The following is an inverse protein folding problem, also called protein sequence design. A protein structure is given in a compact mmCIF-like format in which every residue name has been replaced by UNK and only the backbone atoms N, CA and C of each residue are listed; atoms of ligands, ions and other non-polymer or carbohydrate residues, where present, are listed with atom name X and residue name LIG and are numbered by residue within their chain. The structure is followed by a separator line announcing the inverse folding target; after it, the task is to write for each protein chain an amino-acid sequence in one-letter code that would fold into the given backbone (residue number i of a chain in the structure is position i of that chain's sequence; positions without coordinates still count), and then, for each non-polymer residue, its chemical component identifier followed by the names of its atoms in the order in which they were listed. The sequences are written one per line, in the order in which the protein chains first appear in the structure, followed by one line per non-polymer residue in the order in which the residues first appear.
data_IF_996409406828
#
_entry.id   IF_996409406828
#
_cell.length_a   1.000
_cell.length_b   1.000
_cell.length_c   1.000
_cell.angle_alpha   90.00
_cell.angle_beta   90.00
_cell.angle_gamma   90.00
#
_symmetry.space_group_name_H-M   'P 1'
#
loop_
_entity.id
_entity.type
_entity.pdbx_description
1 polymer ?
#
# COMPACT_ATOMS: atom_id res chain seq x y z
N UNK A 1 -12.16 18.21 -0.71
CA UNK A 1 -11.39 17.34 -2.40
C UNK A 1 -12.53 16.03 -1.87
N UNK A 2 -12.32 15.92 -3.58
CA UNK A 2 -13.63 14.85 -3.97
C UNK A 2 -12.54 13.97 -4.44
N UNK A 3 -13.53 12.56 -3.81
CA UNK A 3 -13.40 11.15 -3.15
C UNK A 3 -13.42 10.64 -4.54
N UNK A 4 -11.76 10.61 -5.36
CA UNK A 4 -11.48 10.03 -6.56
C UNK A 4 -12.22 8.28 -6.59
N UNK A 5 -13.07 7.86 -7.26
CA UNK A 5 -14.06 6.37 -7.13
C UNK A 5 -13.30 5.56 -8.42
N UNK A 6 -13.28 4.41 -8.18
CA UNK A 6 -12.73 3.45 -8.79
C UNK A 6 -13.04 3.33 -10.50
N UNK A 7 -14.59 4.24 -10.31
CA UNK A 7 -14.84 4.93 -11.75
C UNK A 7 -13.98 5.70 -13.03
N UNK A 8 -12.91 6.62 -12.02
CA UNK A 8 -12.45 7.32 -12.47
C UNK A 8 -10.94 6.87 -13.29
N UNK A 9 -10.35 5.75 -12.83
CA UNK A 9 -9.31 5.35 -13.05
C UNK A 9 -9.24 4.05 -14.79
N UNK A 10 -10.75 4.07 -15.11
CA UNK A 10 -11.32 4.15 -15.96
C UNK A 10 -11.43 5.00 -17.40
N UNK A 11 -11.82 5.66 -16.87
CA UNK A 11 -12.22 7.11 -17.28
C UNK A 11 -10.70 7.66 -17.66
N UNK A 12 -9.80 7.69 -17.35
CA UNK A 12 -8.58 8.52 -17.74
C UNK A 12 -7.85 8.22 -18.98
N UNK A 13 -7.42 9.21 -19.52
CA UNK A 13 -6.49 9.23 -20.58
C UNK A 13 -5.37 7.80 -20.46
N UNK A 14 -5.03 7.26 -21.63
CA UNK A 14 -3.88 5.88 -22.07
C UNK A 14 -2.88 6.10 -21.11
N UNK A 15 -2.46 7.62 -21.62
CA UNK A 15 -1.00 7.96 -20.85
C UNK A 15 -0.87 8.46 -19.69
N UNK A 16 -2.07 8.36 -19.36
CA UNK A 16 -2.31 8.55 -17.55
C UNK A 16 -2.39 7.29 -16.67
N UNK A 17 -2.69 6.35 -17.19
CA UNK A 17 -2.73 4.94 -16.53
C UNK A 17 -1.32 4.82 -16.85
N UNK A 18 -0.47 4.83 -18.38
CA UNK A 18 0.81 4.41 -18.66
C UNK A 18 1.82 5.02 -17.48
N UNK A 19 1.28 5.96 -17.26
CA UNK A 19 2.19 6.85 -16.09
C UNK A 19 2.31 6.27 -14.70
N UNK A 20 0.61 6.28 -14.39
CA UNK A 20 0.52 5.26 -13.15
C UNK A 20 1.16 4.15 -12.82
N UNK A 21 0.98 3.28 -14.01
CA UNK A 21 1.69 1.91 -13.88
C UNK A 21 3.12 2.25 -13.59
N UNK A 22 3.92 2.72 -14.55
CA UNK A 22 5.42 3.22 -14.40
C UNK A 22 5.19 3.63 -12.95
N UNK A 23 4.19 4.39 -12.13
CA UNK A 23 5.14 4.80 -10.99
C UNK A 23 4.97 3.82 -9.98
N UNK A 24 3.93 3.11 -10.25
CA UNK A 24 3.89 1.61 -9.23
C UNK A 24 4.85 0.84 -9.37
N UNK A 25 5.07 0.44 -10.79
CA UNK A 25 6.76 0.19 -10.87
C UNK A 25 7.77 0.31 -10.50
N UNK A 26 8.11 1.71 -10.99
CA UNK A 26 9.84 2.17 -9.90
C UNK A 26 9.30 2.02 -8.34
N UNK A 27 8.28 1.87 -8.04
CA UNK A 27 8.33 2.39 -6.38
C UNK A 27 8.09 3.27 -5.83
N UNK A 28 7.34 3.40 -4.43
CA UNK A 28 7.07 4.47 -4.10
C UNK A 28 7.36 4.31 -2.70
N UNK A 29 8.42 5.65 -1.98
CA UNK A 29 8.33 4.97 -0.73
C UNK A 29 7.42 5.43 0.83
N UNK A 30 7.33 4.19 1.12
CA UNK A 30 6.14 4.72 2.25
C UNK A 30 6.53 4.00 3.34
N UNK A 31 5.93 4.45 4.62
CA UNK A 31 5.75 4.11 5.77
C UNK A 31 5.10 3.06 6.59
N UNK A 32 5.85 1.79 6.46
CA UNK A 32 5.07 0.66 6.52
C UNK A 32 4.66 0.51 8.51
N UNK A 33 3.64 0.33 8.64
CA UNK A 33 2.66 0.17 10.28
C UNK A 33 2.76 -1.25 10.64
N UNK A 34 2.93 -1.40 12.15
CA UNK A 34 3.04 -2.99 12.22
C UNK A 34 2.72 -3.07 13.77
N UNK A 35 1.68 -3.61 14.85
CA UNK A 35 1.94 -3.26 16.08
C UNK A 35 3.04 -4.81 16.71
N UNK A 36 3.40 -5.60 15.60
CA UNK A 36 4.43 -6.52 15.62
C UNK A 36 6.24 -5.38 16.05
N UNK A 37 6.13 -4.84 15.59
CA UNK A 37 7.35 -3.63 15.42
C UNK A 37 7.16 -2.63 16.24
N UNK A 38 8.09 -2.10 16.72
CA UNK A 38 8.02 -1.11 18.15
C UNK A 38 8.31 0.42 17.33
N UNK A 39 9.09 0.22 16.09
CA UNK A 39 8.88 1.50 15.43
C UNK A 39 8.23 1.43 13.48
N UNK A 40 7.54 2.05 12.80
CA UNK A 40 7.46 2.14 11.97
C UNK A 40 8.51 2.62 10.83
N UNK A 41 8.42 1.87 9.50
CA UNK A 41 9.61 1.26 9.10
C UNK A 41 9.59 2.07 7.33
N UNK A 42 10.32 2.98 7.15
CA UNK A 42 10.45 3.08 5.25
C UNK A 42 10.52 1.99 4.83
N UNK A 43 9.84 1.88 3.41
CA UNK A 43 10.02 0.84 2.73
C UNK A 43 9.64 1.20 1.46
N UNK A 44 9.98 1.10 0.18
CA UNK A 44 9.68 1.22 -1.36
C UNK A 44 8.69 0.01 -1.45
N UNK A 45 7.45 0.35 -1.67
CA UNK A 45 6.38 -0.39 -2.28
C UNK A 45 5.97 0.09 -3.75
N UNK A 46 6.52 -1.72 -4.47
CA UNK A 46 7.12 -1.51 -6.14
C UNK A 46 5.65 -2.50 -6.47
N UNK A 47 5.25 -2.44 -7.57
CA UNK A 47 4.26 -3.59 -8.15
C UNK A 47 5.36 -4.06 -9.21
N UNK A 48 5.33 -5.62 -9.03
CA UNK A 48 6.61 -6.28 -10.06
C UNK A 48 5.14 -6.27 -11.26
N UNK A 49 5.26 -6.21 -12.10
CA UNK A 49 4.05 -6.34 -12.91
C UNK A 49 4.03 -7.84 -13.83
N UNK A 50 5.28 -8.55 -13.77
CA UNK A 50 4.95 -10.01 -14.67
C UNK A 50 4.92 -10.71 -13.65
N UNK A 51 4.81 -10.97 -12.29
CA UNK A 51 4.47 -11.61 -11.10
C UNK A 51 3.01 -11.06 -10.79
N UNK A 52 2.83 -9.79 -11.26
CA UNK A 52 1.61 -9.21 -10.24
C UNK A 52 1.78 -9.07 -9.16
N UNK A 53 2.57 -8.78 -8.15
CA UNK A 53 3.26 -8.89 -6.94
C UNK A 53 3.33 -7.32 -6.45
N UNK A 54 2.92 -7.08 -5.01
CA UNK A 54 3.12 -5.99 -4.36
C UNK A 54 4.26 -6.44 -3.44
N UNK A 55 5.44 -5.55 -3.60
CA UNK A 55 6.74 -6.20 -3.26
C UNK A 55 6.80 -4.61 -1.99
N UNK A 56 7.39 -4.95 -0.68
CA UNK A 56 7.80 -4.01 0.43
C UNK A 56 9.36 -4.33 0.41
N UNK A 57 10.56 -3.32 0.00
CA UNK A 57 11.75 -3.65 0.15
C UNK A 57 12.56 -2.21 1.19
N UNK A 58 13.98 -2.74 2.02
CA UNK A 58 14.51 -1.97 2.78
C UNK A 58 15.26 -1.15 1.51
N UNK A 59 16.11 -1.74 0.54
CA UNK A 59 16.59 -1.26 -0.40
C UNK A 59 16.62 -1.99 -1.55
N UNK A 60 16.97 -1.83 -2.83
CA UNK A 60 16.90 -2.57 -3.88
C UNK A 60 17.01 -3.82 -3.90
N UNK A 61 18.05 -4.23 -3.57
CA UNK A 61 18.86 -5.92 -3.10
C UNK A 61 18.02 -6.47 -2.29
N UNK A 62 16.96 -6.22 -1.50
CA UNK A 62 16.76 -6.45 0.20
C UNK A 62 14.94 -6.46 -0.33
N UNK A 63 14.26 -7.13 -0.75
CA UNK A 63 13.26 -7.64 -0.57
C UNK A 63 12.92 -8.21 1.00
N UNK A 64 12.03 -7.35 1.46
CA UNK A 64 11.42 -8.07 3.31
C UNK A 64 9.81 -9.04 3.09
N UNK A 65 9.36 -8.47 1.92
CA UNK A 65 8.20 -9.53 1.33
C UNK A 65 7.45 -9.06 0.27
N UNK A 66 6.89 -9.65 -0.07
CA UNK A 66 5.47 -9.56 -1.67
C UNK A 66 4.42 -10.06 -1.02
N UNK A 67 3.23 -9.44 -1.73
CA UNK A 67 1.95 -9.93 -1.82
C UNK A 67 1.29 -10.20 -2.79
N UNK A 68 0.43 -11.05 -3.35
CA UNK A 68 0.63 -11.40 -4.39
C UNK A 68 -0.41 -10.71 -4.78
N UNK A 69 -1.27 -9.94 -5.94
CA UNK A 69 -1.96 -8.81 -6.18
C UNK A 69 -3.88 -9.42 -6.32
N UNK A 70 -3.59 -10.76 -6.53
CA UNK A 70 -4.98 -12.17 -6.61
C UNK A 70 -5.74 -12.03 -5.45
N UNK A 71 -4.51 -12.08 -4.10
CA UNK A 71 -4.75 -12.56 -3.04
C UNK A 71 -5.63 -11.17 -2.42
N UNK A 72 -5.41 -9.77 -2.74
CA UNK A 72 -6.13 -8.43 -2.27
C UNK A 72 -7.40 -8.83 -2.28
N UNK A 73 -8.15 -8.90 -1.24
CA UNK A 73 -9.75 -8.85 -0.99
C UNK A 73 -10.14 -7.48 -0.86
N UNK A 74 -9.29 -6.17 -0.27
CA UNK A 74 -9.98 -5.15 0.37
C UNK A 74 -9.17 -3.83 0.06
N UNK A 75 -8.75 -2.79 -0.28
CA UNK A 75 -8.04 -2.01 -0.49
C UNK A 75 -8.89 -0.63 0.88
N UNK A 76 -8.56 -0.12 1.78
CA UNK A 76 -9.32 0.93 3.08
C UNK A 76 -8.41 2.06 2.96
N UNK A 77 -9.08 3.14 2.17
CA UNK A 77 -8.53 4.59 2.51
C UNK A 77 -8.37 4.71 4.46
N UNK A 78 -7.45 5.26 4.67
CA UNK A 78 -8.00 6.22 5.82
C UNK A 78 -7.33 5.39 6.81
N UNK A 79 -6.99 5.39 8.18
CA UNK A 79 -6.84 4.80 9.50
C UNK A 79 -7.64 4.07 10.11
N UNK A 80 -7.87 2.75 9.38
CA UNK A 80 -9.21 1.99 9.66
C UNK A 80 -8.81 0.68 10.32
N UNK A 81 -7.08 0.40 10.50
CA UNK A 81 -6.78 -0.47 11.13
C UNK A 81 -5.91 -0.39 12.50
N UNK A 82 -5.74 -1.23 13.77
CA UNK A 82 -5.27 -0.95 14.85
C UNK A 82 -3.43 -0.63 14.70
N UNK A 83 -2.83 -0.80 13.92
CA UNK A 83 -1.41 -0.26 13.44
C UNK A 83 -1.38 1.27 13.74
N UNK A 84 -2.83 1.97 13.32
CA UNK A 84 -2.88 3.39 13.15
C UNK A 84 -3.38 4.20 14.49
N UNK A 85 -3.34 2.92 15.39
CA UNK A 85 -3.92 3.50 16.98
C UNK A 85 -2.97 3.84 17.87
N UNK A 86 -2.03 4.08 17.41
CA UNK A 86 -0.68 3.94 18.94
C UNK A 86 0.63 4.50 17.91
N UNK A 87 1.10 5.87 18.73
CA UNK A 87 2.74 5.76 18.65
C UNK A 87 2.22 7.10 17.53
N UNK A 88 3.37 7.02 16.59
CA UNK A 88 3.36 8.06 15.20
C UNK A 88 2.17 7.90 14.55
N UNK A 89 2.02 6.96 14.52
CA UNK A 89 0.28 6.82 13.11
C UNK A 89 -0.83 7.57 13.97
N UNK A 90 -0.91 8.13 15.28
CA UNK A 90 -2.31 8.59 15.98
C UNK A 90 -2.16 10.03 15.11
N UNK A 91 -1.08 11.03 14.83
CA UNK A 91 -0.19 12.25 14.57
C UNK A 91 -0.90 12.16 12.89
N UNK A 92 -0.75 11.47 11.98
CA UNK A 92 -0.75 11.00 10.27
C UNK A 92 -1.92 11.56 9.98
N UNK A 93 -2.01 12.16 8.92
CA UNK A 93 -3.35 12.57 7.76
C UNK A 93 -3.94 11.26 7.67
N UNK A 94 -5.51 11.44 7.79
CA UNK A 94 -6.16 10.13 7.04
C UNK A 94 -5.59 9.46 5.64
N UNK A 95 -5.99 10.32 4.82
CA UNK A 95 -5.81 10.94 3.02
C UNK A 95 -4.47 9.98 3.12
N UNK A 96 -3.18 10.14 3.59
CA UNK A 96 -1.93 9.51 3.54
C UNK A 96 -1.95 8.08 3.83
N UNK A 97 -2.77 7.66 4.39
CA UNK A 97 -3.08 6.18 4.69
C UNK A 97 -3.86 5.56 4.68
N UNK A 98 -3.82 3.98 4.31
CA UNK A 98 -4.43 3.36 4.11
C UNK A 98 -4.02 1.67 4.41
N UNK A 99 -5.09 0.77 4.49
CA UNK A 99 -4.71 -1.10 4.49
C UNK A 99 -5.23 -1.40 3.34
N UNK A 100 -3.66 -2.31 2.79
CA UNK A 100 -4.23 -3.42 2.32
C UNK A 100 -4.82 -4.61 3.18
N UNK A 101 -5.85 -5.64 3.06
CA UNK A 101 -5.96 -6.57 3.61
C UNK A 101 -5.95 -7.82 2.00
N UNK A 102 -5.52 -8.86 2.34
CA UNK A 102 -5.30 -9.89 1.72
C UNK A 102 -4.93 -11.12 2.13
N UNK A 103 -4.91 -12.42 1.65
CA UNK A 103 -4.68 -13.62 1.78
C UNK A 103 -6.44 -14.42 1.71
N UNK A 104 -5.62 -15.74 1.95
CA UNK A 104 -6.89 -16.81 1.75
C UNK A 104 -7.74 -17.25 2.74
N UNK A 105 -7.04 -16.86 4.01
CA UNK A 105 -7.63 -17.26 5.33
C UNK A 105 -8.73 -16.33 5.86
N UNK A 106 -10.18 -16.56 6.61
CA UNK A 106 -11.00 -16.22 7.10
C UNK A 106 -10.21 -14.73 7.39
N UNK A 107 -9.05 -14.42 7.97
CA UNK A 107 -8.45 -14.23 8.94
C UNK A 107 -7.61 -13.34 8.31
N UNK A 108 -7.68 -12.57 7.36
CA UNK A 108 -6.80 -11.58 6.33
C UNK A 108 -5.30 -11.43 6.61
N UNK A 109 -4.35 -11.04 6.24
CA UNK A 109 -3.19 -10.46 6.65
C UNK A 109 -3.28 -8.71 6.36
N UNK A 110 -2.85 -8.05 6.98
CA UNK A 110 -3.00 -6.49 6.99
C UNK A 110 -1.69 -5.94 6.31
N UNK A 111 -1.14 -5.11 5.32
CA UNK A 111 -0.48 -4.10 5.19
C UNK A 111 -0.71 -2.69 5.28
N UNK A 112 -0.76 -2.50 6.66
CA UNK A 112 -0.85 -0.66 6.55
C UNK A 112 0.49 0.24 6.43
N UNK A 113 -0.31 1.09 5.44
CA UNK A 113 0.81 2.11 4.53
C UNK A 113 0.44 3.40 4.99
N UNK A 114 1.61 4.63 5.24
CA UNK A 114 1.62 5.94 5.13
C UNK A 114 2.00 6.26 3.67
N UNK A 115 1.80 7.32 3.07
CA UNK A 115 2.12 7.46 1.57
C UNK A 115 2.10 8.83 1.79
N UNK A 116 3.47 9.45 1.70
CA UNK A 116 3.79 10.94 1.46
C UNK A 116 3.41 12.09 0.44
#
# INVERSE_FOLDING_TARGET
MAKRKSTDFVMLPEYEKSQIKRTLELGTVMTVFSLRKAQPERRTIQVIMETRQVAWSKTADKIEGFLDIVEIKEIRPGKNAKDFERGKAVRLKEDHCFTILYGSQFVLNMLCLEGN
#
